data_IF_357173185602
#
_entry.id   IF_357173185602
#
_cell.length_a   1.000
_cell.length_b   1.000
_cell.length_c   1.000
_cell.angle_alpha   90.00
_cell.angle_beta   90.00
_cell.angle_gamma   90.00
#
_symmetry.space_group_name_H-M   'P 1'
#
loop_
_entity.id
_entity.type
_entity.pdbx_description
1 polymer ?
#
# COMPACT_ATOMS: atom_id res chain seq x y z
N UNK A 1 1.46 3.35 -4.98
CA UNK A 1 2.28 2.59 -4.68
C UNK A 1 2.35 0.41 -5.24
N UNK A 2 3.13 -0.03 -5.43
CA UNK A 2 2.84 -1.38 -5.45
C UNK A 2 2.95 -2.04 -4.59
N UNK A 3 2.68 -2.56 -3.84
CA UNK A 3 2.98 -4.02 -2.73
C UNK A 3 3.75 -4.71 -3.70
N UNK A 4 4.98 -4.93 -2.30
CA UNK A 4 5.83 -6.25 -3.34
C UNK A 4 5.42 -7.58 -3.93
N UNK A 5 4.32 -8.49 -3.58
CA UNK A 5 3.84 -9.65 -3.72
C UNK A 5 2.89 -9.27 -4.88
N UNK A 6 2.26 -8.28 -5.42
CA UNK A 6 1.67 -7.97 -6.97
C UNK A 6 2.70 -7.33 -7.50
N UNK A 7 3.31 -6.59 -7.23
CA UNK A 7 4.63 -5.88 -8.48
C UNK A 7 4.71 -6.59 -9.61
N UNK A 8 4.48 -6.13 -10.61
CA UNK A 8 4.77 -6.63 -11.74
C UNK A 8 6.87 -6.51 -12.05
N UNK A 9 7.19 -5.56 -11.94
CA UNK A 9 8.50 -5.59 -11.06
C UNK A 9 8.57 -4.86 -9.83
N UNK A 10 9.31 -5.53 -8.87
CA UNK A 10 9.06 -5.89 -7.83
C UNK A 10 10.95 -4.94 -7.28
N UNK A 11 12.05 -4.78 -7.99
CA UNK A 11 13.00 -4.32 -7.59
C UNK A 11 13.54 -3.52 -9.50
N UNK A 12 14.25 -2.12 -8.59
CA UNK A 12 14.56 -1.99 -10.33
C UNK A 12 16.33 -1.52 -9.92
N UNK A 13 17.56 -1.95 -10.86
CA UNK A 13 18.87 -1.59 -10.64
C UNK A 13 19.16 -0.69 -11.22
N UNK A 14 19.29 0.72 -10.87
CA UNK A 14 19.88 1.95 -11.73
C UNK A 14 21.74 2.05 -11.93
N UNK A 15 22.36 1.90 -12.39
CA UNK A 15 23.52 1.98 -12.65
C UNK A 15 23.88 3.36 -12.49
N UNK A 16 24.60 4.28 -11.47
CA UNK A 16 24.96 5.46 -11.26
C UNK A 16 26.07 5.59 -12.24
N UNK A 17 26.12 6.16 -13.35
CA UNK A 17 27.76 5.95 -14.35
C UNK A 17 27.95 7.39 -14.30
N UNK A 18 29.62 7.19 -14.10
CA UNK A 18 30.56 8.80 -13.67
C UNK A 18 31.75 8.29 -15.04
N UNK A 19 31.21 8.29 -16.24
CA UNK A 19 31.91 7.88 -17.56
C UNK A 19 31.35 6.46 -17.59
N UNK A 20 31.52 5.81 -18.83
CA UNK A 20 30.94 4.34 -18.80
C UNK A 20 32.07 3.47 -17.96
N UNK A 21 31.31 2.90 -16.96
CA UNK A 21 32.26 2.12 -16.03
C UNK A 21 31.63 0.58 -16.59
N UNK A 22 32.78 -0.17 -17.07
CA UNK A 22 32.11 -1.64 -17.26
C UNK A 22 31.92 -2.19 -15.93
N UNK A 23 32.69 -2.18 -15.35
CA UNK A 23 32.88 -2.69 -13.67
C UNK A 23 31.32 -2.12 -13.02
N UNK A 24 30.77 -1.01 -13.47
CA UNK A 24 28.99 -1.26 -12.58
C UNK A 24 27.91 -1.60 -13.25
N UNK A 25 28.39 -1.83 -14.42
CA UNK A 25 27.08 -2.59 -15.47
C UNK A 25 27.83 -4.44 -15.02
N UNK A 26 28.98 -4.76 -15.07
CA UNK A 26 29.23 -6.18 -14.87
C UNK A 26 28.60 -6.26 -13.22
N UNK A 27 28.47 -5.42 -12.17
CA UNK A 27 28.14 -5.82 -10.42
C UNK A 27 26.81 -5.75 -10.42
N UNK A 28 25.60 -4.27 -11.78
CA UNK A 28 24.54 -4.48 -11.70
C UNK A 28 24.33 -5.51 -12.27
N UNK A 29 24.42 -6.65 -13.45
CA UNK A 29 24.07 -8.12 -13.82
C UNK A 29 24.43 -9.08 -12.85
N UNK A 30 25.81 -9.13 -12.17
CA UNK A 30 25.56 -9.89 -10.42
C UNK A 30 24.55 -9.99 -9.71
N UNK A 31 24.14 -8.83 -9.39
CA UNK A 31 22.97 -8.41 -8.35
C UNK A 31 22.05 -8.67 -9.04
N UNK A 32 21.59 -8.43 -10.50
CA UNK A 32 20.15 -9.21 -10.92
C UNK A 32 20.47 -10.48 -11.20
N UNK A 33 21.24 -11.19 -11.62
CA UNK A 33 21.34 -12.97 -11.43
C UNK A 33 21.08 -12.88 -9.91
N UNK A 34 21.39 -12.87 -9.21
CA UNK A 34 21.45 -12.65 -7.62
C UNK A 34 20.19 -13.08 -6.83
N UNK A 35 19.68 -12.13 -7.22
CA UNK A 35 17.95 -11.64 -7.30
C UNK A 35 17.39 -12.45 -8.10
N UNK A 36 17.30 -12.25 -9.14
CA UNK A 36 16.62 -13.30 -10.01
C UNK A 36 16.79 -14.81 -9.79
N UNK A 37 18.12 -15.68 -8.99
CA UNK A 37 18.10 -16.89 -8.55
C UNK A 37 17.34 -16.73 -7.61
N UNK A 38 17.20 -15.58 -5.91
CA UNK A 38 16.29 -15.79 -4.94
C UNK A 38 14.65 -15.07 -5.25
N UNK A 39 14.40 -15.53 -6.44
CA UNK A 39 12.84 -15.61 -6.86
C UNK A 39 12.19 -13.96 -7.21
N UNK A 40 13.04 -12.54 -7.37
CA UNK A 40 12.72 -11.43 -7.84
C UNK A 40 12.64 -10.86 -8.61
N UNK A 41 11.60 -10.73 -8.87
CA UNK A 41 10.73 -10.02 -10.10
C UNK A 41 11.93 -8.65 -10.30
N UNK A 42 13.03 -8.54 -11.04
CA UNK A 42 14.31 -7.41 -11.18
C UNK A 42 14.67 -6.57 -12.54
N UNK A 43 14.81 -5.44 -12.40
CA UNK A 43 15.50 -5.16 -14.16
C UNK A 43 16.09 -4.39 -13.51
N UNK A 44 17.22 -4.39 -14.66
CA UNK A 44 18.28 -3.07 -14.86
C UNK A 44 17.94 -1.97 -15.75
N UNK A 45 17.92 -0.58 -15.32
CA UNK A 45 17.28 0.34 -15.93
C UNK A 45 18.89 1.48 -16.54
N UNK A 46 20.14 0.66 -17.72
CA UNK A 46 20.89 1.39 -18.34
C UNK A 46 20.31 2.81 -19.38
N UNK A 47 19.66 2.74 -19.43
CA UNK A 47 19.45 3.89 -20.82
C UNK A 47 20.14 4.97 -20.10
N UNK A 48 20.59 5.37 -20.95
CA UNK A 48 21.23 7.02 -21.25
C UNK A 48 21.00 7.61 -20.48
N UNK A 49 19.77 8.25 -20.15
CA UNK A 49 18.99 8.95 -19.35
C UNK A 49 19.36 9.66 -18.28
N UNK A 50 19.68 10.60 -17.89
CA UNK A 50 20.12 11.24 -16.02
C UNK A 50 19.01 10.42 -15.04
N UNK A 51 19.96 9.96 -14.09
CA UNK A 51 19.43 8.91 -13.05
C UNK A 51 17.98 9.36 -12.17
N UNK A 52 18.00 10.86 -11.72
CA UNK A 52 16.81 11.75 -11.53
C UNK A 52 15.62 11.18 -13.03
N UNK A 53 15.69 10.91 -13.86
CA UNK A 53 14.54 10.82 -14.77
C UNK A 53 14.05 9.13 -14.89
N UNK A 54 15.37 8.88 -14.10
CA UNK A 54 14.87 7.06 -14.23
C UNK A 54 14.65 7.05 -13.14
N UNK A 55 14.84 7.75 -11.60
CA UNK A 55 14.32 7.58 -10.73
C UNK A 55 12.32 7.78 -10.38
N UNK A 56 12.31 9.04 -11.57
CA UNK A 56 10.96 9.43 -11.67
C UNK A 56 10.06 8.62 -12.12
N UNK A 57 10.81 8.03 -13.50
CA UNK A 57 9.98 7.10 -14.02
C UNK A 57 9.48 5.65 -13.29
N UNK A 58 10.62 5.12 -12.38
CA UNK A 58 9.98 3.98 -11.78
C UNK A 58 9.36 4.44 -10.54
N UNK A 59 9.16 5.54 -9.45
CA UNK A 59 8.59 5.62 -8.79
C UNK A 59 7.08 6.13 -9.19
N UNK A 60 6.91 6.57 -10.88
CA UNK A 60 5.33 6.86 -11.32
C UNK A 60 5.10 5.27 -12.02
N UNK A 61 5.93 4.11 -11.69
CA UNK A 61 5.23 3.34 -12.01
C UNK A 61 5.17 2.34 -10.70
N UNK A 62 5.52 2.70 -9.73
CA UNK A 62 5.33 2.24 -8.54
C UNK A 62 6.03 1.38 -8.11
N UNK A 63 7.23 1.00 -8.52
CA UNK A 63 7.99 -0.14 -8.25
C UNK A 63 8.71 -0.41 -6.99
N UNK A 64 8.43 -0.82 -5.55
CA UNK A 64 8.53 -0.95 -4.17
C UNK A 64 9.96 -0.57 -3.95
N UNK A 65 11.19 -1.24 -4.88
CA UNK A 65 12.84 -1.03 -4.36
C UNK A 65 13.17 -0.79 -5.37
N UNK A 66 13.78 0.62 -5.40
CA UNK A 66 14.94 0.73 -6.40
C UNK A 66 16.77 0.59 -5.83
N UNK A 67 17.61 0.00 -6.51
CA UNK A 67 19.04 -0.64 -6.06
C UNK A 67 19.92 0.88 -6.82
N UNK A 68 20.62 1.20 -6.02
CA UNK A 68 21.56 2.33 -7.04
C UNK A 68 22.72 1.53 -6.98
N UNK A 69 23.60 1.45 -8.00
CA UNK A 69 25.40 0.72 -7.35
C UNK A 69 25.82 2.10 -8.38
N UNK A 70 26.51 2.81 -8.02
CA UNK A 70 28.10 3.33 -8.50
C UNK A 70 29.25 3.10 -8.22
N UNK A 71 30.19 3.90 -9.12
CA UNK A 71 31.64 3.31 -8.53
C UNK A 71 32.12 3.53 -6.90
N UNK A 72 31.76 4.46 -5.88
CA UNK A 72 31.51 4.38 -4.88
C UNK A 72 31.00 3.74 -4.25
N UNK A 73 30.18 3.27 -4.32
CA UNK A 73 29.30 1.83 -3.66
C UNK A 73 29.56 0.73 -3.70
N UNK A 74 30.75 0.62 -5.53
CA UNK A 74 31.54 -0.84 -5.68
C UNK A 74 32.90 -0.80 -4.65
N UNK A 75 33.19 0.16 -4.64
CA UNK A 75 34.98 0.58 -3.86
C UNK A 75 34.29 -0.01 -2.61
N UNK A 76 33.02 -0.08 -2.00
CA UNK A 76 32.81 -0.27 -0.65
C UNK A 76 31.87 -1.43 -0.53
N UNK A 77 31.87 -2.28 -1.86
CA UNK A 77 31.76 -3.72 -2.05
C UNK A 77 29.71 -3.62 -1.43
N UNK A 78 28.91 -2.52 -1.74
CA UNK A 78 28.41 -2.11 -1.16
C UNK A 78 26.86 -1.57 -2.80
N UNK A 79 26.18 -1.97 -2.39
CA UNK A 79 24.64 -0.93 -3.04
C UNK A 79 23.39 -0.03 -2.15
N UNK A 80 23.06 1.01 -2.78
CA UNK A 80 21.94 1.59 -2.43
C UNK A 80 20.81 1.35 -2.53
N UNK A 81 19.98 0.67 -1.57
CA UNK A 81 18.76 0.43 -1.04
C UNK A 81 16.98 1.75 -1.09
N UNK A 82 16.73 1.87 -2.46
CA UNK A 82 15.39 2.98 -1.99
C UNK A 82 13.90 2.82 -1.96
N UNK A 83 13.66 3.15 -0.58
CA UNK A 83 11.84 2.31 -0.89
C UNK A 83 11.05 3.40 -1.35
N UNK A 84 10.23 2.99 -2.27
CA UNK A 84 9.37 3.55 -2.81
C UNK A 84 8.62 4.48 -1.67
N UNK A 85 7.54 3.75 -1.02
CA UNK A 85 6.55 4.23 0.17
C UNK A 85 6.91 5.40 1.01
N UNK A 86 8.74 5.08 1.19
CA UNK A 86 9.12 6.36 2.24
C UNK A 86 10.19 7.17 2.02
N UNK A 87 10.78 6.83 0.65
CA UNK A 87 11.85 7.33 0.21
C UNK A 87 13.10 7.14 1.06
N UNK A 88 13.19 6.03 1.94
CA UNK A 88 14.68 6.17 3.06
C UNK A 88 15.03 5.24 2.74
N UNK A 89 16.41 5.67 2.28
CA UNK A 89 17.74 5.24 1.51
C UNK A 89 19.07 3.99 2.75
N UNK A 90 19.19 2.94 2.08
CA UNK A 90 19.94 2.34 2.83
C UNK A 90 21.40 1.87 2.30
N UNK A 91 22.48 2.06 2.59
CA UNK A 91 23.16 1.12 1.85
C UNK A 91 23.74 -0.16 3.04
N UNK A 92 23.33 -0.97 1.91
CA UNK A 92 23.28 -2.62 1.97
C UNK A 92 25.11 -3.70 1.68
N UNK A 93 25.61 -4.42 2.46
CA UNK A 93 26.43 -4.99 1.63
C UNK A 93 25.91 -5.93 0.08
N UNK A 94 26.92 -5.70 -0.97
CA UNK A 94 26.64 -6.77 -2.34
C UNK A 94 26.39 -8.05 -1.63
N UNK A 95 27.42 -8.71 -1.20
CA UNK A 95 27.41 -10.28 -0.26
C UNK A 95 25.96 -10.44 0.05
N UNK A 96 25.42 -9.75 0.86
CA UNK A 96 23.89 -9.81 1.64
C UNK A 96 22.67 -9.51 1.08
N UNK A 97 23.04 -8.93 -0.32
CA UNK A 97 22.10 -8.67 -1.04
C UNK A 97 20.47 -8.71 -1.55
N UNK A 98 20.83 -10.19 -1.81
CA UNK A 98 19.71 -11.16 -1.92
C UNK A 98 18.81 -11.12 -0.56
N UNK A 99 18.97 -11.17 0.70
CA UNK A 99 18.38 -11.58 1.89
C UNK A 99 18.02 -9.61 2.09
N UNK A 100 18.84 -8.73 2.15
CA UNK A 100 18.02 -6.97 2.56
C UNK A 100 17.43 -6.88 1.84
N UNK A 101 17.34 -7.35 0.24
CA UNK A 101 15.84 -7.08 -0.56
C UNK A 101 14.62 -7.98 -0.16
N UNK A 102 14.79 -9.12 0.24
CA UNK A 102 13.53 -9.96 0.87
C UNK A 102 12.93 -9.45 1.78
N UNK A 103 13.99 -9.07 2.94
CA UNK A 103 13.60 -8.65 4.31
C UNK A 103 13.08 -7.16 4.10
N UNK A 104 13.55 -6.39 2.98
CA UNK A 104 12.46 -5.03 2.94
C UNK A 104 11.51 -5.17 1.90
N UNK A 105 11.25 -6.32 0.99
CA UNK A 105 10.10 -6.38 0.83
C UNK A 105 8.83 -6.81 1.51
N UNK A 106 9.09 -7.89 3.09
CA UNK A 106 8.46 -7.99 3.57
C UNK A 106 7.96 -6.76 4.60
N UNK A 107 9.08 -5.95 5.01
CA UNK A 107 8.65 -4.64 5.43
C UNK A 107 7.66 -3.73 5.11
N UNK A 108 8.10 -3.45 3.43
CA UNK A 108 7.42 -3.16 2.60
C UNK A 108 5.99 -3.11 2.58
N UNK A 109 5.37 -5.09 2.82
CA UNK A 109 4.16 -5.00 2.26
C UNK A 109 3.57 -5.38 3.40
N UNK A 110 4.18 -4.78 4.74
CA UNK A 110 3.98 -5.31 6.30
C UNK A 110 3.44 -3.69 6.38
N UNK A 111 3.93 -2.56 6.06
CA UNK A 111 3.74 -0.85 6.19
C UNK A 111 2.71 -0.72 5.44
N UNK A 112 2.59 -0.85 3.84
CA UNK A 112 1.63 -0.73 3.14
C UNK A 112 0.39 -1.58 3.74
N UNK A 113 0.25 -2.23 4.11
CA UNK A 113 -0.95 -3.05 4.98
C UNK A 113 -1.31 -2.36 5.81
N UNK A 114 -0.72 -2.06 7.03
CA UNK A 114 -0.88 -1.41 8.59
C UNK A 114 -1.46 -0.01 8.28
N UNK A 115 -0.52 0.99 7.42
CA UNK A 115 -1.07 2.50 6.90
C UNK A 115 -2.23 1.99 6.20
N UNK A 116 -2.85 1.00 5.27
CA UNK A 116 -3.97 1.45 4.79
C UNK A 116 -5.36 0.68 5.80
N UNK A 117 -4.64 -0.20 6.75
CA UNK A 117 -5.69 -0.56 7.69
C UNK A 117 -5.95 0.63 8.86
N UNK A 118 -4.94 1.36 8.85
CA UNK A 118 -5.23 2.46 9.93
C UNK A 118 -6.36 3.21 9.14
N UNK A 119 -5.85 4.01 8.04
CA UNK A 119 -6.92 4.86 7.33
C UNK A 119 -7.87 4.33 6.87
N UNK A 120 -8.27 3.26 6.64
CA UNK A 120 -9.66 2.66 7.07
C UNK A 120 -10.12 3.13 8.05
N UNK A 121 -9.67 2.48 9.39
CA UNK A 121 -10.42 1.99 10.45
C UNK A 121 -10.29 3.95 11.17
N UNK A 122 -9.37 5.05 11.07
CA UNK A 122 -9.92 6.68 11.20
C UNK A 122 -10.85 6.71 10.14
N UNK A 123 -11.51 5.93 9.11
CA UNK A 123 -12.65 6.84 8.10
C UNK A 123 -13.72 5.62 8.49
N UNK A 124 -13.68 5.06 9.70
CA UNK A 124 -15.16 4.45 9.99
C UNK A 124 -15.71 5.28 11.40
N UNK A 125 -16.65 5.69 11.07
CA UNK A 125 -17.30 6.41 11.62
C UNK A 125 -18.63 5.64 12.53
N UNK A 126 -18.88 5.76 14.02
CA UNK A 126 -19.67 4.74 14.66
C UNK A 126 -20.97 6.02 14.44
N UNK A 127 -22.11 5.94 13.97
CA UNK A 127 -23.14 7.02 13.43
C UNK A 127 -24.44 6.50 13.73
N UNK A 128 -25.41 7.08 15.28
CA UNK A 128 -26.37 6.60 15.67
C UNK A 128 -27.96 7.56 15.13
N UNK A 129 -27.20 8.01 14.75
CA UNK A 129 -28.51 9.48 13.59
C UNK A 129 -28.59 9.43 12.31
N UNK A 130 -29.52 9.84 11.58
CA UNK A 130 -29.75 9.66 10.51
C UNK A 130 -28.72 11.07 9.92
N UNK A 131 -28.95 12.43 10.68
CA UNK A 131 -27.98 13.67 10.18
C UNK A 131 -26.52 13.20 10.41
N UNK A 132 -25.94 12.35 11.31
CA UNK A 132 -24.50 12.01 11.60
C UNK A 132 -24.06 11.02 10.47
N UNK A 133 -25.27 10.21 10.32
CA UNK A 133 -24.99 9.23 8.73
C UNK A 133 -24.88 10.13 7.45
N UNK A 134 -25.60 11.04 7.17
CA UNK A 134 -25.55 11.78 6.28
C UNK A 134 -24.31 12.77 6.04
N UNK A 135 -23.81 13.03 6.92
CA UNK A 135 -22.35 14.07 7.06
C UNK A 135 -20.97 12.98 7.01
N UNK A 136 -21.29 11.82 7.85
CA UNK A 136 -20.21 11.22 7.67
C UNK A 136 -19.75 10.21 5.91
N UNK A 137 -21.33 9.70 5.57
CA UNK A 137 -20.57 8.74 4.24
C UNK A 137 -20.53 10.15 3.11
N UNK A 138 -19.73 11.11 3.58
CA UNK A 138 -19.11 12.24 2.41
C UNK A 138 -17.40 11.92 2.79
N UNK A 139 -17.27 11.58 4.29
CA UNK A 139 -15.60 11.69 4.89
C UNK A 139 -15.30 10.47 5.06
N UNK A 140 -16.34 8.87 4.79
CA UNK A 140 -15.70 7.79 5.03
C UNK A 140 -16.91 7.09 4.96
N UNK A 141 -16.70 5.91 5.65
CA UNK A 141 -17.84 4.76 6.12
C UNK A 141 -18.03 4.68 7.16
N UNK A 142 -19.71 5.37 7.21
CA UNK A 142 -20.80 5.37 8.09
C UNK A 142 -20.79 3.62 8.99
N UNK A 143 -20.91 3.72 10.42
CA UNK A 143 -20.91 2.41 10.84
C UNK A 143 -22.58 2.72 11.79
N UNK A 144 -23.43 1.80 11.63
CA UNK A 144 -24.61 2.05 11.66
C UNK A 144 -25.69 1.16 12.75
N UNK A 145 -26.10 1.41 13.34
CA UNK A 145 -27.43 0.40 13.81
C UNK A 145 -28.47 0.04 13.06
N UNK A 146 -28.76 -1.41 12.84
CA UNK A 146 -29.79 -1.21 11.59
C UNK A 146 -31.30 -2.43 12.31
N UNK A 147 -31.86 -2.25 11.80
CA UNK A 147 -32.72 -3.53 12.61
C UNK A 147 -33.28 -4.62 11.67
N UNK A 148 -32.13 -4.90 10.66
CA UNK A 148 -32.45 -6.17 9.66
C UNK A 148 -33.74 -5.73 8.13
N UNK A 149 -34.34 -5.00 8.52
CA UNK A 149 -35.72 -4.75 7.80
C UNK A 149 -35.40 -3.72 6.70
N UNK A 150 -35.55 -4.63 5.31
CA UNK A 150 -35.23 -4.04 4.11
C UNK A 150 -35.98 -2.66 3.71
N UNK A 151 -37.35 -2.23 4.33
CA UNK A 151 -37.84 -1.12 4.38
C UNK A 151 -36.76 0.18 4.81
N UNK A 152 -36.44 -0.34 5.87
CA UNK A 152 -35.23 0.92 6.93
C UNK A 152 -33.87 1.05 5.93
N UNK A 153 -33.62 -0.26 5.45
CA UNK A 153 -32.50 0.14 4.21
C UNK A 153 -32.81 0.80 3.00
N UNK A 154 -34.31 0.75 2.27
CA UNK A 154 -34.08 1.58 1.34
C UNK A 154 -34.76 3.25 1.31
N UNK A 155 -35.63 3.18 3.15
CA UNK A 155 -35.38 4.63 3.43
C UNK A 155 -34.03 5.74 3.76
N UNK A 156 -33.20 4.66 4.65
CA UNK A 156 -31.75 5.12 5.06
C UNK A 156 -31.29 5.97 3.58
N UNK A 157 -30.96 4.94 2.33
CA UNK A 157 -30.39 5.07 1.35
C UNK A 157 -30.63 6.43 0.46
N UNK A 158 -31.90 6.31 0.50
CA UNK A 158 -32.84 7.74 0.38
C UNK A 158 -32.63 8.88 0.80
N UNK A 159 -32.40 9.34 2.32
CA UNK A 159 -32.12 10.42 3.05
C UNK A 159 -30.71 10.35 3.30
N UNK A 160 -29.64 9.42 2.91
CA UNK A 160 -28.53 9.97 3.66
C UNK A 160 -27.16 9.86 1.78
N UNK A 161 -28.11 9.48 1.12
CA UNK A 161 -27.49 8.96 -0.46
C UNK A 161 -26.41 8.33 -0.62
N UNK A 162 -26.69 7.48 0.13
CA UNK A 162 -25.12 6.39 0.43
C UNK A 162 -25.84 4.71 0.71
N UNK A 163 -25.00 3.63 0.31
CA UNK A 163 -26.19 1.92 0.44
C UNK A 163 -25.40 1.87 1.69
N UNK A 164 -26.09 0.58 2.13
CA UNK A 164 -25.66 -0.79 2.99
C UNK A 164 -24.66 -1.17 1.99
N UNK A 165 -23.36 -1.06 2.65
CA UNK A 165 -22.13 -2.50 2.01
C UNK A 165 -22.06 -3.79 2.45
N UNK A 166 -22.74 -4.18 3.63
CA UNK A 166 -22.97 -5.14 4.82
C UNK A 166 -22.60 -5.01 6.20
N UNK A 167 -23.15 -6.21 6.95
CA UNK A 167 -22.76 -6.53 7.99
C UNK A 167 -21.22 -6.89 8.69
N UNK A 168 -20.43 -6.13 9.73
CA UNK A 168 -18.60 -6.50 9.82
C UNK A 168 -19.13 -7.85 10.29
N UNK A 169 -17.89 -8.68 9.59
CA UNK A 169 -17.84 -10.38 10.36
C UNK A 169 -16.79 -10.47 11.36
N UNK A 170 -15.58 -9.10 11.31
CA UNK A 170 -14.51 -9.28 11.89
C UNK A 170 -14.87 -8.88 13.39
N UNK A 171 -15.43 -8.12 14.01
CA UNK A 171 -16.32 -7.34 14.96
C UNK A 171 -17.44 -8.62 16.26
N UNK A 172 -17.19 -8.60 17.14
CA UNK A 172 -18.23 -9.22 17.64
C UNK A 172 -18.72 -8.15 18.32
N UNK A 173 -19.57 -7.72 18.05
CA UNK A 173 -20.82 -6.93 17.86
C UNK A 173 -21.65 -6.89 19.23
N UNK A 174 -20.91 -6.73 20.64
CA UNK A 174 -21.65 -6.69 22.06
C UNK A 174 -22.16 -5.26 22.35
N UNK A 175 -23.88 -5.46 21.88
CA UNK A 175 -24.49 -4.15 22.16
C UNK A 175 -25.88 -3.72 21.76
N UNK A 176 -26.44 -3.12 22.73
CA UNK A 176 -28.26 -2.74 22.37
C UNK A 176 -28.03 -1.35 21.80
N UNK A 177 -28.50 -1.52 20.52
CA UNK A 177 -28.23 0.03 19.69
C UNK A 177 -29.76 0.08 19.37
N UNK A 178 -30.41 1.26 19.05
CA UNK A 178 -31.71 1.39 18.20
C UNK A 178 -31.16 1.78 16.81
N UNK A 179 -31.93 1.33 15.73
CA UNK A 179 -32.04 1.89 13.93
C UNK A 179 -32.65 3.23 14.02
N UNK A 180 -31.70 3.81 13.42
CA UNK A 180 -32.02 5.32 13.78
C UNK A 180 -33.51 5.59 12.83
N UNK A 181 -33.46 4.38 11.56
CA UNK A 181 -34.78 4.76 11.28
C UNK A 181 -35.87 4.14 11.59
N UNK A 182 -35.71 3.25 12.56
CA UNK A 182 -37.53 3.09 13.24
C UNK A 182 -37.40 2.89 14.98
N UNK A 183 -36.25 3.13 15.45
CA UNK A 183 -36.18 3.00 16.72
C UNK A 183 -36.14 1.82 17.23
N UNK A 184 -36.30 0.54 16.86
CA UNK A 184 -36.28 -0.92 17.19
C UNK A 184 -34.65 -1.32 17.90
N UNK A 185 -35.08 -2.41 18.64
CA UNK A 185 -33.58 -2.38 19.02
C UNK A 185 -32.92 -3.48 18.58
N UNK A 186 -31.59 -3.07 18.41
CA UNK A 186 -30.87 -3.86 17.47
C UNK A 186 -29.18 -4.50 18.28
N UNK A 187 -29.16 -5.67 17.95
CA UNK A 187 -27.26 -5.84 17.84
C UNK A 187 -26.46 -5.75 16.95
N UNK A 188 -27.04 -5.46 15.64
CA UNK A 188 -26.45 -5.44 14.37
C UNK A 188 -26.26 -4.60 14.06
N UNK A 189 -24.79 -3.63 13.82
CA UNK A 189 -24.57 -2.92 12.82
C UNK A 189 -23.96 -2.82 11.34
N UNK A 190 -23.99 -2.14 10.45
CA UNK A 190 -23.80 -1.72 8.95
C UNK A 190 -22.61 -0.76 8.97
N UNK A 191 -21.91 -1.08 7.77
CA UNK A 191 -21.23 -0.33 7.15
C UNK A 191 -22.01 0.58 6.02
N UNK A 192 -22.74 1.81 5.99
CA UNK A 192 -22.52 2.92 5.12
C UNK A 192 -21.96 3.51 4.68
N UNK A 193 -21.61 3.55 3.09
CA UNK A 193 -21.01 4.26 2.13
C UNK A 193 -21.35 5.01 0.93
N UNK A 194 -20.89 5.78 0.52
CA UNK A 194 -20.89 6.32 -1.37
C UNK A 194 -20.17 5.57 -1.79
N UNK A 195 -20.42 4.86 -2.72
CA UNK A 195 -20.41 3.98 -3.62
C UNK A 195 -19.44 4.56 -4.60
N UNK A 196 -18.65 4.02 -5.07
CA UNK A 196 -18.14 4.29 -6.74
C UNK A 196 -18.83 4.34 -8.19
#
# INVERSE_FOLDING_TARGET
>A
ILPPEVAPVQAVIIPILFKKSEAVLAACNEVKETLEAAGVRVTIDDSDKRPGSKYYKWEMKGVPLRIEIGPKDLEKEAAMLVRRDTGEKEQVPLSSIANEVIERFAVIQFSLLENAKENLNARIFDCNTVEEIKEKVSEGIAHVPWCGEEKCGLELDEQVGAGILGIPTDQDEEGAYKCPMCGKDTSIRVYVARTY
#
